data_IF_875330783689
#
_entry.id   IF_875330783689
#
_cell.length_a   1.000
_cell.length_b   1.000
_cell.length_c   1.000
_cell.angle_alpha   90.00
_cell.angle_beta   90.00
_cell.angle_gamma   90.00
#
_symmetry.space_group_name_H-M   'P 1'
#
loop_
_entity.id
_entity.type
_entity.pdbx_description
1 polymer ?
#
# COMPACT_ATOMS: atom_id res chain seq x y z
N UNK A 1 28.37 1.44 19.93
CA UNK A 1 27.81 2.82 20.58
C UNK A 1 27.26 3.31 19.05
N UNK A 2 27.68 3.32 17.81
CA UNK A 2 27.95 3.93 16.63
C UNK A 2 26.30 3.72 16.51
N UNK A 3 25.52 2.92 16.16
CA UNK A 3 24.61 2.88 15.82
C UNK A 3 23.69 3.86 16.62
N UNK A 4 23.31 3.90 18.10
CA UNK A 4 22.44 4.76 18.76
C UNK A 4 22.98 6.52 18.63
N UNK A 5 23.98 6.63 18.68
CA UNK A 5 24.83 8.59 18.05
C UNK A 5 24.36 8.23 16.49
N UNK A 6 24.43 7.63 15.57
CA UNK A 6 23.73 7.64 14.34
C UNK A 6 22.20 7.67 14.28
N UNK A 7 21.48 7.37 15.29
CA UNK A 7 19.97 7.69 15.34
C UNK A 7 19.85 8.96 15.61
N UNK A 8 20.31 9.52 16.87
CA UNK A 8 20.44 11.10 17.03
C UNK A 8 20.77 12.25 16.18
N UNK A 9 21.82 11.65 15.06
CA UNK A 9 22.38 12.65 14.44
C UNK A 9 21.53 12.10 12.82
N UNK A 10 21.27 11.57 12.49
CA UNK A 10 20.19 11.08 10.86
C UNK A 10 18.83 11.21 11.10
N UNK A 11 18.12 11.78 10.49
CA UNK A 11 17.05 12.37 10.62
C UNK A 11 16.07 11.24 9.90
N UNK A 12 16.86 10.91 8.92
CA UNK A 12 15.99 9.46 7.90
C UNK A 12 16.26 8.24 8.63
N UNK A 13 17.30 8.16 9.63
CA UNK A 13 17.24 6.87 10.57
C UNK A 13 15.84 6.62 11.71
N UNK A 14 15.86 8.28 12.08
CA UNK A 14 14.84 8.17 12.98
C UNK A 14 13.32 8.30 12.55
N UNK A 15 13.40 8.71 11.35
CA UNK A 15 12.04 8.15 10.59
C UNK A 15 12.09 6.59 10.27
N UNK A 16 13.10 5.87 9.95
CA UNK A 16 13.06 4.75 9.38
C UNK A 16 12.73 3.80 10.49
N UNK A 17 13.30 4.07 11.92
CA UNK A 17 13.22 3.24 13.25
C UNK A 17 11.17 3.90 13.76
N UNK A 18 10.97 4.70 13.68
CA UNK A 18 9.76 5.41 13.73
C UNK A 18 8.63 4.56 12.78
N UNK A 19 8.43 4.38 11.71
CA UNK A 19 7.76 3.87 10.63
C UNK A 19 7.85 2.26 10.95
N UNK A 20 9.43 1.76 10.96
CA UNK A 20 9.13 0.07 11.52
C UNK A 20 8.59 0.14 12.57
N UNK A 21 8.61 1.01 13.99
CA UNK A 21 7.57 0.71 14.80
C UNK A 21 6.43 0.76 14.53
N UNK A 22 5.73 1.23 14.11
CA UNK A 22 4.29 1.90 13.51
C UNK A 22 3.55 0.51 13.16
N UNK A 23 4.44 0.35 11.72
CA UNK A 23 3.92 -0.79 10.52
C UNK A 23 4.20 -1.82 11.88
N UNK A 24 4.91 -2.10 12.51
CA UNK A 24 5.00 -3.30 13.21
C UNK A 24 3.62 -3.46 13.84
N UNK A 25 3.44 -2.45 15.16
CA UNK A 25 1.93 -2.43 15.53
C UNK A 25 1.18 -2.88 14.75
N UNK A 26 0.69 -2.09 13.61
CA UNK A 26 -0.41 -2.44 12.72
C UNK A 26 -0.22 -3.52 12.02
N UNK A 27 0.82 -4.26 11.42
CA UNK A 27 1.02 -5.94 11.11
C UNK A 27 0.74 -6.51 12.48
N UNK A 28 1.13 -6.27 13.28
CA UNK A 28 0.82 -6.75 14.30
C UNK A 28 -0.35 -7.48 15.14
N UNK A 29 -1.43 -6.11 15.13
CA UNK A 29 -2.60 -6.36 15.29
C UNK A 29 -4.11 -6.38 14.16
N UNK A 30 -3.56 -5.91 12.77
CA UNK A 30 -4.10 -6.49 11.41
C UNK A 30 -3.88 -8.32 11.33
N UNK A 31 -2.66 -8.21 11.43
CA UNK A 31 -2.51 -9.61 10.78
C UNK A 31 -2.92 -10.91 12.10
N UNK A 32 -3.01 -10.60 13.44
CA UNK A 32 -3.73 -11.68 14.06
C UNK A 32 -5.13 -11.84 13.94
N UNK A 33 -5.76 -10.75 13.60
CA UNK A 33 -6.97 -10.79 13.42
C UNK A 33 -7.46 -11.68 12.10
N UNK A 34 -6.74 -11.40 10.79
CA UNK A 34 -6.55 -11.40 9.88
C UNK A 34 -6.93 -13.26 9.67
N UNK A 35 -5.43 -13.85 10.48
CA UNK A 35 -5.03 -15.07 10.78
C UNK A 35 -6.29 -15.88 11.30
N UNK A 36 -6.96 -15.29 12.65
CA UNK A 36 -7.63 -16.24 13.39
C UNK A 36 -8.78 -15.93 12.45
N UNK A 37 -9.45 -15.25 12.10
CA UNK A 37 -10.54 -15.13 11.29
C UNK A 37 -9.86 -15.87 9.71
N UNK A 38 -9.24 -16.65 9.50
CA UNK A 38 -8.82 -17.22 8.69
C UNK A 38 -9.15 -16.47 7.02
N UNK A 39 -9.20 -15.41 6.99
CA UNK A 39 -9.47 -14.39 6.15
C UNK A 39 -8.63 -13.65 4.95
N UNK A 40 -7.29 -14.84 5.49
CA UNK A 40 -5.80 -14.30 4.78
C UNK A 40 -5.60 -13.96 3.40
N UNK A 41 -6.29 -14.64 2.72
CA UNK A 41 -6.49 -14.36 1.31
C UNK A 41 -6.65 -12.47 0.97
N UNK A 42 -7.72 -11.86 2.06
CA UNK A 42 -8.13 -10.43 1.73
C UNK A 42 -6.81 -10.12 1.84
N UNK A 43 -6.36 -10.00 2.98
CA UNK A 43 -4.55 -9.13 2.64
C UNK A 43 -3.67 -9.45 1.19
N UNK A 44 -3.70 -9.98 0.88
CA UNK A 44 -2.77 -10.44 -0.81
C UNK A 44 -3.88 -9.69 -1.70
N UNK A 45 -4.80 -9.82 -1.87
CA UNK A 45 -6.03 -8.63 -2.36
C UNK A 45 -5.86 -7.59 -2.29
N UNK A 46 -6.03 -6.62 -1.38
CA UNK A 46 -5.68 -5.30 -1.27
C UNK A 46 -4.25 -4.70 -1.39
N UNK A 47 -3.03 -5.69 -1.33
CA UNK A 47 -1.73 -5.34 -1.46
C UNK A 47 -1.66 -5.08 -2.98
N UNK A 48 -2.01 -6.43 -3.86
CA UNK A 48 -2.25 -5.75 -5.14
C UNK A 48 -3.40 -5.14 -5.78
N UNK A 49 -4.61 -4.46 -5.04
CA UNK A 49 -5.17 -3.45 -5.69
C UNK A 49 -4.71 -1.79 -5.10
N UNK A 50 -3.66 -2.01 -4.22
CA UNK A 50 -2.83 -0.65 -4.10
C UNK A 50 -1.76 -0.24 -5.29
N UNK A 51 -1.44 -1.41 -5.89
CA UNK A 51 -0.33 -1.20 -6.80
C UNK A 51 -1.38 0.01 -8.22
N UNK A 52 -3.01 -0.39 -8.09
CA UNK A 52 -3.46 -0.08 -9.03
C UNK A 52 -4.00 1.70 -8.91
N UNK A 53 -3.80 1.67 -7.33
CA UNK A 53 -4.17 3.04 -7.10
C UNK A 53 -2.74 4.09 -7.43
N UNK A 54 -1.08 3.47 -6.84
CA UNK A 54 -0.03 3.79 -7.42
C UNK A 54 0.02 4.20 -8.55
N UNK A 55 -0.51 3.40 -9.58
CA UNK A 55 -0.21 3.49 -11.10
C UNK A 55 -1.29 4.32 -11.41
N UNK A 56 -2.52 4.57 -11.42
CA UNK A 56 -3.76 5.68 -11.34
C UNK A 56 -3.14 7.33 -10.89
N UNK A 57 -2.84 7.09 -9.79
CA UNK A 57 -2.23 8.20 -8.79
C UNK A 57 -0.55 8.82 -9.80
N UNK A 58 -0.13 7.66 -10.25
CA UNK A 58 1.30 8.27 -11.08
C UNK A 58 0.61 8.84 -12.10
N UNK A 59 -0.11 8.44 -13.26
CA UNK A 59 -0.42 8.63 -14.18
C UNK A 59 -1.42 9.76 -14.57
N UNK A 60 -2.17 10.32 -13.56
CA UNK A 60 -2.58 11.47 -13.17
C UNK A 60 -1.93 12.81 -12.70
N UNK A 61 -0.83 12.02 -12.11
CA UNK A 61 0.27 13.38 -11.83
C UNK A 61 1.07 13.51 -13.00
N UNK A 62 1.35 12.82 -13.67
CA UNK A 62 2.31 12.51 -15.05
C UNK A 62 1.48 13.54 -16.41
N UNK A 63 0.43 12.95 -16.80
CA UNK A 63 -0.34 13.16 -17.79
C UNK A 63 -1.24 14.45 -17.65
N UNK A 64 -1.78 14.59 -16.73
CA UNK A 64 -2.64 15.82 -16.19
C UNK A 64 -1.93 16.46 -15.33
N UNK A 65 -0.81 16.35 -14.59
CA UNK A 65 -0.38 17.21 -14.19
C UNK A 65 -0.57 17.71 -12.79
N UNK A 66 -1.55 16.96 -11.90
CA UNK A 66 -2.39 17.05 -11.05
C UNK A 66 -1.39 16.51 -9.79
N UNK A 67 -1.36 17.49 -8.82
CA UNK A 67 -0.22 17.44 -7.55
C UNK A 67 -0.83 16.24 -6.62
N UNK A 68 -1.03 15.21 -7.18
CA UNK A 68 -1.34 14.06 -5.82
C UNK A 68 -0.51 13.34 -6.10
N UNK A 69 0.05 12.85 -4.67
CA UNK A 69 0.56 11.85 -3.74
C UNK A 69 0.52 10.64 -4.36
N UNK A 70 1.68 9.91 -4.67
CA UNK A 70 0.99 8.37 -5.11
C UNK A 70 0.23 7.57 -4.18
N UNK A 71 0.89 8.07 -2.38
CA UNK A 71 0.40 7.49 -1.64
C UNK A 71 -0.90 7.42 -1.39
N UNK A 72 -1.41 8.58 -1.38
CA UNK A 72 -3.21 8.97 -1.85
C UNK A 72 -3.84 7.84 -2.03
N UNK A 73 -3.59 7.76 -3.65
CA UNK A 73 -3.87 6.37 -4.31
C UNK A 73 -4.21 5.30 -4.23
N UNK A 74 -2.67 5.03 -3.26
CA UNK A 74 -2.69 3.49 -2.47
C UNK A 74 -3.53 3.33 -1.44
N UNK A 75 -3.61 4.62 -0.48
CA UNK A 75 -4.38 4.57 0.50
C UNK A 75 -5.67 3.91 0.33
N UNK A 76 -6.11 5.15 -0.90
CA UNK A 76 -7.83 5.54 -1.62
C UNK A 76 -8.12 3.61 -2.06
N UNK A 77 -7.09 3.20 -2.91
CA UNK A 77 -7.21 1.78 -3.55
C UNK A 77 -7.38 0.80 -2.59
N UNK A 78 -6.58 0.63 -1.41
CA UNK A 78 -6.62 -0.27 -0.40
C UNK A 78 -8.12 0.19 0.04
N UNK A 79 -8.45 1.44 0.49
CA UNK A 79 -10.33 1.48 1.42
C UNK A 79 -11.30 1.02 -0.12
N UNK A 80 -10.60 1.18 -0.88
CA UNK A 80 -11.83 0.91 -2.12
C UNK A 80 -12.09 -0.62 -2.49
N UNK A 81 -10.95 -1.14 -2.15
CA UNK A 81 -11.00 -2.59 -2.39
C UNK A 81 -10.95 -3.46 -1.27
N UNK A 82 -11.12 -3.09 0.00
CA UNK A 82 -11.44 -3.08 1.12
C UNK A 82 -13.50 -2.87 1.15
N UNK A 83 -13.91 -2.09 1.04
CA UNK A 83 -14.89 -1.87 0.93
C UNK A 83 -15.80 -3.11 -0.09
N UNK A 84 -15.22 -3.17 -1.07
CA UNK A 84 -15.86 -4.34 -2.25
C UNK A 84 -15.55 -5.31 -1.62
N UNK A 85 -14.64 -5.79 -1.09
CA UNK A 85 -14.52 -6.93 -0.54
C UNK A 85 -15.43 -7.51 0.58
N UNK A 86 -15.84 -6.47 1.30
CA UNK A 86 -16.45 -6.53 2.30
C UNK A 86 -17.81 -6.54 1.81
N UNK A 87 -17.99 -5.70 1.37
CA UNK A 87 -19.89 -5.91 0.87
C UNK A 87 -20.53 -6.95 0.11
N UNK A 88 -19.42 -7.32 -1.10
CA UNK A 88 -19.40 -8.80 -0.97
C UNK A 88 -19.53 -10.14 -0.39
N UNK A 89 -18.45 -9.58 0.74
CA UNK A 89 -18.67 -11.20 1.56
C UNK A 89 -19.66 -11.17 2.37
N UNK A 90 -20.44 -10.34 2.38
CA UNK A 90 -21.71 -9.75 3.56
C UNK A 90 -22.89 -10.44 2.39
N UNK A 91 -22.24 -10.38 0.96
CA UNK A 91 -23.94 -10.24 0.35
C UNK A 91 -24.11 -11.32 -1.04
N UNK A 92 -22.64 -11.89 -0.74
CA UNK A 92 -22.68 -13.43 -2.47
C UNK A 92 -23.04 -14.41 -1.45
N UNK A 93 -23.53 -15.46 -1.99
CA UNK A 93 -23.65 -16.97 -1.71
C UNK A 93 -22.09 -17.55 -2.14
N UNK A 94 -21.55 -17.01 -2.91
CA UNK A 94 -20.77 -17.41 -3.80
C UNK A 94 -18.98 -17.74 -2.89
N UNK A 95 -18.38 -18.64 -3.35
CA UNK A 95 -17.07 -18.55 -2.67
C UNK A 95 -16.34 -17.18 -2.34
N UNK A 96 -15.99 -16.46 -1.26
CA UNK A 96 -15.33 -15.32 -0.96
C UNK A 96 -13.84 -15.35 -1.77
N UNK A 97 -13.13 -16.67 -1.75
CA UNK A 97 -12.22 -16.78 -1.84
C UNK A 97 -11.35 -16.40 -3.77
N UNK A 98 -13.17 -16.79 -4.40
CA UNK A 98 -13.41 -16.27 -6.18
C UNK A 98 -13.33 -15.01 -6.06
N UNK A 99 -13.87 -14.38 -5.33
CA UNK A 99 -14.50 -12.86 -5.82
C UNK A 99 -12.84 -12.14 -5.05
N UNK A 100 -12.30 -12.95 -4.25
CA UNK A 100 -10.75 -11.34 -3.11
C UNK A 100 -9.93 -11.93 -4.63
N UNK A 101 -9.58 -12.97 -5.14
CA UNK A 101 -9.03 -13.49 -6.91
C UNK A 101 -9.20 -13.14 -7.84
N UNK A 102 -10.49 -12.48 -7.95
CA UNK A 102 -11.36 -11.40 -9.12
C UNK A 102 -10.55 -9.98 -8.73
N UNK A 103 -10.90 -9.88 -7.66
CA UNK A 103 -10.29 -8.24 -7.27
C UNK A 103 -8.98 -7.79 -6.91
N UNK A 104 -8.05 -9.07 -7.16
CA UNK A 104 -6.74 -9.33 -6.84
C UNK A 104 -6.11 -8.82 -8.49
N UNK A 105 -6.58 -10.15 -9.41
CA UNK A 105 -6.50 -9.52 -10.67
C UNK A 105 -6.51 -8.63 -11.18
N UNK A 106 -8.04 -8.05 -11.27
CA UNK A 106 -7.88 -6.33 -11.68
C UNK A 106 -7.19 -5.52 -11.41
N UNK A 107 -6.62 -5.81 -9.85
CA UNK A 107 -6.15 -4.99 -9.15
C UNK A 107 -4.64 -4.52 -9.48
N UNK A 108 -4.33 -6.10 -10.00
CA UNK A 108 -2.90 -5.69 -10.15
C UNK A 108 -2.75 -5.65 -12.19
N UNK A 109 -4.03 -5.66 -12.65
CA UNK A 109 -3.95 -5.28 -14.38
C UNK A 109 -4.34 -4.11 -14.54
N UNK A 110 -4.68 -3.52 -13.55
CA UNK A 110 -5.41 -1.84 -13.88
C UNK A 110 -3.78 -1.36 -13.55
N UNK A 111 -2.71 -1.55 -12.24
CA UNK A 111 -1.65 -0.97 -12.26
C UNK A 111 -0.68 -1.21 -12.96
N UNK A 112 -0.70 -2.31 -13.38
CA UNK A 112 0.43 -2.48 -14.69
C UNK A 112 -0.28 -2.10 -15.82
N UNK A 113 -1.75 -1.47 -16.11
CA UNK A 113 -1.62 -1.00 -17.49
C UNK A 113 -1.12 0.46 -17.05
N UNK A 114 -1.78 1.03 -16.06
CA UNK A 114 -1.44 2.82 -15.96
C UNK A 114 0.10 2.49 -16.05
N UNK A 115 0.96 1.47 -15.40
CA UNK A 115 1.98 2.08 -14.82
C UNK A 115 2.99 2.04 -16.59
N UNK A 116 2.40 1.30 -17.17
CA UNK A 116 2.79 0.90 -18.64
C UNK A 116 2.59 2.26 -19.53
N UNK A 117 1.56 2.87 -19.33
CA UNK A 117 1.01 3.67 -20.45
C UNK A 117 1.69 5.55 -19.76
N UNK A 118 2.21 5.04 -18.54
CA UNK A 118 2.49 6.39 -18.24
C UNK A 118 4.10 6.84 -18.58
N UNK A 119 4.19 8.28 -19.59
CA UNK A 119 5.26 8.04 -20.30
C UNK A 119 6.43 8.40 -19.11
N UNK A 120 7.87 8.42 -19.85
CA UNK A 120 9.07 8.35 -18.96
C UNK A 120 8.70 7.86 -17.85
N UNK A 121 8.13 6.73 -17.53
CA UNK A 121 8.60 6.02 -16.40
C UNK A 121 9.39 4.83 -16.59
N UNK A 122 10.42 4.74 -15.76
CA UNK A 122 11.62 3.72 -15.36
C UNK A 122 11.76 3.52 -14.27
N UNK A 123 10.93 3.72 -13.22
CA UNK A 123 10.54 3.77 -12.01
C UNK A 123 10.78 2.06 -11.63
N UNK A 124 11.47 0.99 -11.64
CA UNK A 124 11.33 -0.01 -11.09
C UNK A 124 10.05 -0.80 -10.34
N UNK A 125 9.25 -1.66 -11.04
CA UNK A 125 8.49 -1.79 -9.64
C UNK A 125 8.09 -2.49 -8.71
N UNK A 126 9.21 -3.31 -8.73
CA UNK A 126 9.94 -3.82 -7.68
C UNK A 126 10.09 -2.42 -6.34
N UNK A 127 10.97 -1.41 -6.94
CA UNK A 127 10.95 -0.17 -5.98
C UNK A 127 9.29 0.20 -4.87
N UNK A 128 8.35 -0.35 -5.75
CA UNK A 128 7.57 0.05 -5.36
C UNK A 128 6.77 -1.07 -4.40
N UNK A 129 6.87 -2.45 -4.46
CA UNK A 129 6.81 -3.41 -3.85
C UNK A 129 7.39 -3.51 -2.42
N UNK A 130 9.05 -3.35 -2.77
CA UNK A 130 9.57 -3.45 -1.71
C UNK A 130 9.86 -2.62 -0.79
N UNK A 131 9.91 -0.75 -1.63
CA UNK A 131 9.81 0.14 -1.06
C UNK A 131 11.45 0.22 -0.47
N UNK A 132 11.80 1.89 -0.12
CA UNK A 132 12.74 2.12 0.56
C UNK A 132 12.08 3.02 1.62
N UNK A 133 12.59 1.99 3.02
CA UNK A 133 11.90 2.69 4.10
C UNK A 133 12.84 4.16 5.02
N UNK A 134 14.06 4.15 4.50
CA UNK A 134 14.92 5.47 4.57
C UNK A 134 14.36 6.45 3.94
N UNK A 135 13.35 6.10 2.79
CA UNK A 135 12.77 7.82 1.91
C UNK A 135 11.63 8.12 2.84
N UNK A 136 11.23 7.55 3.84
CA UNK A 136 10.18 7.88 4.53
C UNK A 136 10.43 9.62 5.08
N UNK A 137 9.69 10.05 4.87
CA UNK A 137 9.24 11.73 5.62
C UNK A 137 8.62 11.65 6.47
N UNK A 138 8.90 13.02 6.74
CA UNK A 138 7.93 13.46 8.29
C UNK A 138 6.39 13.36 8.36
N UNK A 139 6.23 14.16 6.97
CA UNK A 139 4.33 14.20 6.82
C UNK A 139 4.08 12.54 6.52
N UNK A 140 4.67 11.53 6.09
CA UNK A 140 4.54 10.27 5.71
C UNK A 140 4.26 9.43 7.11
N UNK A 141 5.29 9.69 8.13
CA UNK A 141 5.09 9.47 9.63
C UNK A 141 3.90 9.80 10.48
N UNK A 142 3.64 11.07 9.95
CA UNK A 142 1.90 11.28 10.21
C UNK A 142 0.66 10.92 9.84
N UNK A 143 1.29 10.42 8.75
CA UNK A 143 -0.19 9.72 7.94
C UNK A 143 -0.70 8.30 8.44
N UNK A 144 1.10 7.68 9.10
CA UNK A 144 0.87 6.19 9.30
C UNK A 144 0.61 5.91 10.63
N UNK A 145 0.99 7.39 11.86
CA UNK A 145 0.22 7.14 12.97
C UNK A 145 -1.57 7.60 13.32
N UNK A 146 -1.89 8.36 11.84
CA UNK A 146 -3.12 8.92 11.82
C UNK A 146 -4.28 7.68 11.28
N UNK A 147 -3.60 6.24 10.34
CA UNK A 147 -4.28 5.40 10.02
C UNK A 147 -3.96 4.17 11.15
#
# INVERSE_FOLDING_TARGET
MEFFSAVADFPFLRHALAAGVLAGIACGVVGSYVVVRRITYIAGAIAHCVLAGLGIARYLQVVHGWPIRPQYGAVAAAVVSAIIIGLVSLRAREREDTIIGAVWAIGMAVGILFIAVTPGYHEDLMSYLFGNILLIGGSDLWMMAAL
#
